data_IF_055889489464
#
_entry.id   IF_055889489464
#
_cell.length_a   1.000
_cell.length_b   1.000
_cell.length_c   1.000
_cell.angle_alpha   90.00
_cell.angle_beta   90.00
_cell.angle_gamma   90.00
#
_symmetry.space_group_name_H-M   'P 1'
#
loop_
_entity.id
_entity.type
_entity.pdbx_description
1 polymer ?
#
# COMPACT_ATOMS: atom_id res chain seq x y z
N UNK A 1 -2.20 -61.39 -26.11
CA UNK A 1 -1.52 -60.53 -26.90
C UNK A 1 -1.30 -58.92 -26.17
N UNK A 2 -0.21 -58.54 -26.64
CA UNK A 2 0.22 -57.24 -25.64
C UNK A 2 -0.03 -56.73 -24.33
N UNK A 3 0.83 -55.93 -23.84
CA UNK A 3 1.46 -55.83 -23.32
C UNK A 3 2.38 -54.97 -21.91
N UNK A 4 3.29 -55.41 -21.27
CA UNK A 4 3.25 -54.97 -20.07
C UNK A 4 3.56 -53.55 -20.16
N UNK A 5 3.43 -53.28 -18.89
CA UNK A 5 4.44 -51.90 -17.93
C UNK A 5 3.70 -51.61 -16.70
N UNK A 6 4.35 -52.28 -15.45
CA UNK A 6 4.33 -51.61 -14.20
C UNK A 6 5.30 -50.39 -13.92
N UNK A 7 5.07 -49.48 -13.10
CA UNK A 7 6.29 -48.52 -12.85
C UNK A 7 5.61 -48.46 -11.16
N UNK A 8 6.77 -48.80 -10.18
CA UNK A 8 6.92 -49.17 -8.71
C UNK A 8 7.17 -47.99 -7.95
N UNK A 9 6.61 -48.23 -6.89
CA UNK A 9 6.83 -47.54 -5.65
C UNK A 9 8.55 -47.28 -5.83
N UNK A 10 9.16 -46.29 -4.83
CA UNK A 10 10.14 -46.34 -4.50
C UNK A 10 10.17 -45.96 -3.09
N UNK A 11 9.79 -47.17 -2.32
CA UNK A 11 10.70 -46.55 -1.05
C UNK A 11 11.65 -46.73 -0.67
N UNK A 12 12.81 -45.45 -0.52
CA UNK A 12 14.19 -45.81 0.04
C UNK A 12 14.29 -45.99 1.26
N UNK A 13 14.75 -46.81 1.66
CA UNK A 13 14.93 -47.09 3.63
C UNK A 13 16.75 -47.17 2.73
N UNK A 14 17.27 -45.99 3.70
CA UNK A 14 19.10 -46.20 3.98
C UNK A 14 18.93 -47.15 5.73
N UNK A 15 19.70 -47.67 5.00
CA UNK A 15 20.57 -48.16 6.43
C UNK A 15 22.03 -47.84 6.10
N UNK A 16 22.57 -47.08 7.44
CA UNK A 16 23.54 -46.29 7.77
C UNK A 16 24.88 -47.42 7.11
N UNK A 17 26.05 -46.29 6.79
CA UNK A 17 27.05 -46.32 6.03
C UNK A 17 28.00 -45.29 6.09
N UNK A 18 29.25 -45.12 7.11
CA UNK A 18 29.79 -43.89 7.15
C UNK A 18 30.36 -42.79 5.21
N UNK A 19 30.05 -41.89 4.98
CA UNK A 19 31.00 -40.64 4.45
C UNK A 19 30.41 -41.15 3.15
N UNK A 20 29.88 -40.52 2.32
CA UNK A 20 30.82 -39.64 1.26
C UNK A 20 29.65 -38.40 0.95
N UNK A 21 29.46 -37.67 0.54
CA UNK A 21 28.01 -36.62 0.25
C UNK A 21 27.52 -36.68 -0.99
N UNK A 22 26.03 -37.17 -0.82
CA UNK A 22 25.35 -36.86 -2.12
C UNK A 22 25.22 -35.90 -2.58
N UNK A 23 25.73 -35.51 -3.64
CA UNK A 23 25.44 -34.78 -4.49
C UNK A 23 24.35 -35.03 -5.35
N UNK A 24 23.06 -34.47 -5.38
CA UNK A 24 22.02 -34.97 -6.11
C UNK A 24 22.30 -33.43 -7.24
N UNK A 25 22.42 -33.81 -7.92
CA UNK A 25 22.93 -32.53 -9.40
C UNK A 25 21.04 -32.45 -9.77
N UNK A 26 21.24 -30.89 -9.80
CA UNK A 26 19.81 -30.18 -10.33
C UNK A 26 19.80 -30.27 -11.59
N UNK A 27 18.70 -30.57 -12.15
CA UNK A 27 18.24 -30.11 -13.32
C UNK A 27 18.15 -28.69 -13.76
N UNK A 28 18.89 -28.22 -14.14
CA UNK A 28 19.19 -26.62 -14.77
C UNK A 28 19.74 -25.91 -13.51
N UNK A 29 20.58 -24.87 -14.28
CA UNK A 29 21.61 -23.81 -13.29
C UNK A 29 20.40 -22.22 -12.31
N UNK A 30 20.31 -22.43 -11.34
CA UNK A 30 19.62 -20.73 -11.50
C UNK A 30 20.10 -19.99 -11.82
N UNK A 31 19.52 -19.46 -12.35
CA UNK A 31 19.56 -17.81 -12.76
C UNK A 31 19.33 -16.64 -12.63
N UNK A 32 18.68 -16.73 -11.25
CA UNK A 32 18.63 -15.76 -10.05
C UNK A 32 18.80 -16.42 -8.75
N UNK A 33 19.40 -14.97 -8.25
CA UNK A 33 19.74 -15.18 -6.35
C UNK A 33 19.22 -13.49 -5.97
N UNK A 34 18.68 -13.58 -5.14
CA UNK A 34 17.90 -12.46 -4.64
C UNK A 34 18.50 -13.07 -2.97
N UNK A 35 19.63 -11.74 -2.62
CA UNK A 35 19.28 -11.76 -1.60
C UNK A 35 18.41 -10.98 -0.37
N UNK A 36 17.69 -11.54 0.72
CA UNK A 36 16.72 -10.69 0.78
C UNK A 36 17.07 -10.83 2.83
N UNK A 37 17.89 -9.35 2.80
CA UNK A 37 17.81 -8.60 3.98
C UNK A 37 16.78 -8.62 5.27
N UNK A 38 16.91 -8.83 6.64
CA UNK A 38 15.80 -8.64 7.30
C UNK A 38 16.15 -7.52 8.06
N UNK A 39 15.09 -6.86 8.89
CA UNK A 39 15.31 -5.54 9.55
C UNK A 39 15.81 -6.21 10.81
N UNK A 40 15.90 -5.10 11.28
CA UNK A 40 16.10 -5.37 13.41
C UNK A 40 14.51 -4.97 13.73
N UNK A 41 13.60 -5.84 13.87
CA UNK A 41 12.50 -6.05 13.78
C UNK A 41 11.84 -6.90 14.86
N UNK A 42 11.02 -7.20 15.78
CA UNK A 42 10.53 -7.65 16.53
C UNK A 42 9.27 -8.63 15.93
N UNK A 43 8.86 -7.73 14.99
CA UNK A 43 7.57 -8.32 14.22
C UNK A 43 7.77 -9.30 13.29
N UNK A 44 9.43 -9.47 12.56
CA UNK A 44 9.85 -10.50 12.05
C UNK A 44 9.70 -12.02 12.98
N UNK A 45 9.55 -12.12 14.25
CA UNK A 45 9.57 -13.31 15.12
C UNK A 45 7.94 -13.82 14.74
N UNK A 46 6.82 -12.80 13.65
CA UNK A 46 5.83 -13.63 13.33
C UNK A 46 5.66 -14.20 12.18
N UNK A 47 6.71 -13.90 11.01
CA UNK A 47 7.21 -14.32 10.03
C UNK A 47 7.30 -16.16 9.84
N UNK A 48 5.87 -16.75 8.90
CA UNK A 48 6.03 -18.02 8.83
C UNK A 48 6.93 -18.40 7.93
N UNK A 49 6.58 -17.68 6.44
CA UNK A 49 7.02 -17.54 5.04
C UNK A 49 7.45 -16.90 4.16
N UNK A 50 8.11 -16.58 3.40
CA UNK A 50 7.93 -16.04 2.11
C UNK A 50 7.98 -16.37 0.86
N UNK A 51 7.57 -15.16 0.02
CA UNK A 51 7.20 -15.61 -1.20
C UNK A 51 8.05 -14.69 -2.17
N UNK A 52 8.22 -14.84 -3.09
CA UNK A 52 8.81 -14.11 -4.40
C UNK A 52 7.80 -14.18 -5.66
N UNK A 53 7.23 -13.07 -5.97
CA UNK A 53 6.26 -12.97 -7.17
C UNK A 53 6.95 -12.01 -8.42
N UNK A 54 7.30 -12.73 -9.58
CA UNK A 54 8.08 -11.91 -10.96
C UNK A 54 6.66 -11.21 -11.71
N UNK A 55 6.78 -10.26 -12.20
CA UNK A 55 5.95 -10.05 -13.21
C UNK A 55 6.61 -9.16 -14.02
N UNK A 56 6.02 -8.91 -15.09
CA UNK A 56 6.41 -8.14 -16.44
C UNK A 56 5.68 -8.22 -17.82
N UNK A 57 5.95 -7.03 -18.84
CA UNK A 57 4.65 -6.81 -19.81
C UNK A 57 4.64 -8.01 -20.72
N UNK A 58 5.44 -8.76 -20.74
CA UNK A 58 5.82 -10.24 -21.65
C UNK A 58 5.47 -11.18 -20.83
N UNK A 59 5.25 -10.72 -19.02
CA UNK A 59 5.22 -12.46 -18.40
C UNK A 59 3.09 -12.41 -18.70
N UNK A 60 3.07 -13.60 -19.19
CA UNK A 60 1.61 -13.73 -19.28
C UNK A 60 0.71 -14.80 -18.09
N UNK A 61 1.48 -15.20 -17.27
CA UNK A 61 1.35 -15.49 -16.19
C UNK A 61 2.58 -15.25 -15.06
N UNK A 62 2.53 -14.75 -14.00
CA UNK A 62 3.31 -14.40 -13.06
C UNK A 62 3.90 -15.47 -12.45
N UNK A 63 5.33 -15.71 -12.08
CA UNK A 63 6.47 -16.48 -11.90
C UNK A 63 6.49 -16.32 -10.31
N UNK A 64 6.10 -17.32 -9.38
CA UNK A 64 5.61 -17.80 -7.56
C UNK A 64 6.61 -18.52 -7.07
N UNK A 65 7.53 -18.27 -6.35
CA UNK A 65 8.31 -18.71 -5.22
C UNK A 65 7.81 -18.91 -3.78
N UNK A 66 7.52 -19.55 -3.66
CA UNK A 66 6.84 -19.60 -1.92
C UNK A 66 8.14 -20.94 -0.81
N UNK A 67 8.48 -20.57 -0.04
CA UNK A 67 8.87 -21.38 1.32
C UNK A 67 8.72 -20.91 2.40
N UNK A 68 8.76 -22.31 3.64
CA UNK A 68 8.79 -21.70 4.96
C UNK A 68 9.74 -20.89 5.25
N UNK A 69 9.71 -20.31 5.90
CA UNK A 69 11.02 -19.65 6.88
C UNK A 69 10.92 -19.60 8.43
N UNK A 70 12.33 -19.64 8.90
CA UNK A 70 12.37 -18.99 10.34
C UNK A 70 13.40 -17.56 10.21
N UNK A 71 12.81 -16.57 10.31
CA UNK A 71 13.87 -15.36 10.13
C UNK A 71 14.23 -15.50 11.17
N UNK A 72 15.73 -14.68 10.95
CA UNK A 72 16.56 -14.15 12.42
C UNK A 72 16.64 -12.45 12.14
N UNK A 73 15.70 -12.01 13.09
CA UNK A 73 16.20 -10.11 13.50
C UNK A 73 17.59 -9.67 12.79
N UNK A 74 17.68 -8.52 11.68
CA UNK A 74 19.09 -8.80 11.18
C UNK A 74 19.69 -9.77 10.29
N UNK A 75 19.49 -10.25 10.15
CA UNK A 75 20.16 -11.80 9.68
C UNK A 75 19.79 -11.79 7.68
N UNK A 76 19.46 -12.85 6.88
CA UNK A 76 19.67 -12.66 5.48
C UNK A 76 18.59 -13.93 5.18
N UNK A 77 17.97 -14.45 4.10
CA UNK A 77 17.89 -15.23 3.10
C UNK A 77 18.39 -15.31 1.95
N UNK A 78 18.70 -16.37 1.16
CA UNK A 78 18.71 -16.22 -0.01
C UNK A 78 17.98 -17.35 -0.87
N UNK A 79 17.00 -16.64 -2.24
CA UNK A 79 15.71 -17.43 -2.77
C UNK A 79 16.92 -17.24 -3.86
N UNK A 80 16.82 -18.73 -4.25
CA UNK A 80 17.76 -19.24 -5.80
C UNK A 80 16.64 -19.82 -6.44
N UNK A 81 16.14 -19.47 -7.67
CA UNK A 81 15.45 -19.91 -8.58
C UNK A 81 15.84 -19.47 -9.97
N UNK A 82 14.76 -20.25 -10.88
CA UNK A 82 14.74 -20.08 -12.50
C UNK A 82 13.86 -19.03 -12.90
N UNK A 83 14.25 -17.72 -12.89
CA UNK A 83 13.20 -16.73 -13.16
C UNK A 83 12.93 -16.65 -15.00
N UNK A 84 11.70 -16.37 -15.52
CA UNK A 84 11.56 -16.49 -16.56
C UNK A 84 12.16 -14.94 -17.34
N UNK A 85 13.22 -15.21 -18.60
CA UNK A 85 14.11 -14.31 -19.22
C UNK A 85 12.99 -13.11 -19.42
N UNK A 86 13.77 -12.03 -19.36
CA UNK A 86 13.18 -10.71 -20.30
C UNK A 86 13.65 -9.50 -19.23
N UNK A 87 13.06 -8.00 -19.97
CA UNK A 87 13.69 -6.66 -19.69
C UNK A 87 12.54 -6.92 -18.11
N UNK A 88 13.42 -5.81 -17.45
CA UNK A 88 12.28 -5.21 -16.89
C UNK A 88 10.90 -5.76 -15.51
N UNK A 89 11.74 -6.83 -15.23
CA UNK A 89 11.14 -7.58 -14.41
C UNK A 89 11.04 -7.16 -12.69
N UNK A 90 9.71 -7.35 -12.29
CA UNK A 90 9.35 -6.74 -11.52
C UNK A 90 9.17 -7.69 -10.34
N UNK A 91 10.07 -7.74 -9.23
CA UNK A 91 10.49 -8.78 -7.87
C UNK A 91 9.48 -8.46 -7.29
N UNK A 92 8.69 -8.57 -6.85
CA UNK A 92 7.80 -8.72 -5.65
C UNK A 92 7.89 -9.50 -4.99
N UNK A 93 8.47 -9.18 -3.30
CA UNK A 93 9.09 -10.27 -1.96
C UNK A 93 8.13 -9.75 -1.06
N UNK A 94 7.65 -10.89 -0.52
CA UNK A 94 6.53 -10.46 0.74
C UNK A 94 7.10 -11.75 1.63
N UNK A 95 7.26 -10.89 3.04
CA UNK A 95 6.95 -12.16 4.29
C UNK A 95 5.88 -11.94 5.05
N UNK A 96 5.28 -13.33 5.09
CA UNK A 96 4.01 -13.68 6.10
C UNK A 96 4.10 -14.53 7.03
N UNK A 97 2.75 -14.01 7.69
CA UNK A 97 2.88 -14.83 9.14
C UNK A 97 2.12 -16.12 8.92
N UNK A 98 1.36 -16.75 10.08
CA UNK A 98 1.04 -17.87 10.04
C UNK A 98 -0.37 -17.90 9.24
N UNK A 99 -1.39 -16.91 9.23
CA UNK A 99 -2.93 -16.36 8.36
C UNK A 99 -2.40 -15.64 6.81
N UNK A 100 -1.15 -15.80 6.28
CA UNK A 100 -0.75 -15.41 5.48
C UNK A 100 -0.75 -13.92 4.85
N UNK A 101 -0.83 -13.14 6.24
CA UNK A 101 -0.80 -11.92 6.10
C UNK A 101 0.43 -10.97 5.53
N UNK A 102 0.90 -10.16 5.13
CA UNK A 102 1.95 -9.84 4.68
C UNK A 102 2.57 -8.71 5.28
N UNK A 103 3.33 -9.10 6.24
CA UNK A 103 4.16 -8.52 7.30
C UNK A 103 4.94 -7.25 7.20
N UNK A 104 6.23 -8.15 6.30
CA UNK A 104 7.35 -7.10 5.44
C UNK A 104 7.10 -7.14 3.54
N UNK A 105 7.82 -6.17 2.91
CA UNK A 105 7.81 -6.58 1.46
C UNK A 105 8.58 -5.96 1.38
N UNK A 106 9.51 -6.41 0.11
CA UNK A 106 10.30 -5.31 -0.74
C UNK A 106 9.89 -5.60 -2.41
N UNK A 107 10.21 -4.32 -2.87
CA UNK A 107 10.64 -4.57 -4.60
C UNK A 107 11.96 -4.39 -4.66
N UNK A 108 11.90 -4.74 -5.99
CA UNK A 108 13.06 -4.61 -6.91
C UNK A 108 12.79 -4.86 -8.30
N UNK A 109 13.35 -3.95 -9.58
CA UNK A 109 13.21 -4.09 -11.06
C UNK A 109 14.61 -4.06 -11.31
N UNK A 110 14.56 -5.27 -12.31
CA UNK A 110 15.77 -5.73 -13.04
C UNK A 110 15.35 -6.18 -14.78
N UNK A 111 16.55 -6.85 -15.16
CA UNK A 111 16.30 -7.34 -16.50
C UNK A 111 16.79 -8.88 -15.95
N UNK A 112 16.36 -10.19 -16.75
CA UNK A 112 16.97 -11.33 -16.81
C UNK A 112 17.13 -11.71 -18.04
N UNK A 113 18.75 -12.19 -18.31
CA UNK A 113 19.52 -12.57 -19.58
C UNK A 113 19.09 -14.41 -19.65
N UNK A 114 19.79 -14.55 -20.68
CA UNK A 114 19.74 -16.24 -20.74
C UNK A 114 21.11 -16.69 -20.63
N UNK A 115 22.07 -15.56 -20.63
CA UNK A 115 23.87 -15.53 -20.30
C UNK A 115 24.02 -15.13 -18.92
N UNK A 116 23.83 -14.67 -18.38
CA UNK A 116 24.17 -14.03 -16.99
C UNK A 116 23.37 -14.88 -15.96
N UNK A 117 24.08 -14.51 -14.92
CA UNK A 117 23.17 -14.81 -13.58
C UNK A 117 22.94 -13.39 -12.92
N UNK A 118 21.86 -13.47 -12.69
CA UNK A 118 21.24 -11.89 -11.98
C UNK A 118 21.51 -12.48 -10.15
N UNK A 119 22.04 -11.76 -9.82
CA UNK A 119 22.72 -11.28 -8.41
C UNK A 119 21.40 -9.68 -7.58
N UNK A 120 21.03 -10.04 -6.83
CA UNK A 120 20.69 -8.73 -6.13
C UNK A 120 20.36 -8.75 -4.80
N UNK A 121 20.26 -7.86 -4.03
CA UNK A 121 20.26 -7.60 -2.52
C UNK A 121 18.62 -6.82 -2.30
N UNK A 122 18.07 -6.98 -1.49
CA UNK A 122 16.96 -6.63 -0.98
C UNK A 122 16.70 -6.09 0.46
N UNK A 123 16.30 -5.54 1.06
CA UNK A 123 16.00 -4.81 2.32
C UNK A 123 14.62 -4.78 2.31
N UNK A 124 13.88 -5.82 3.38
CA UNK A 124 12.47 -5.81 3.77
C UNK A 124 11.93 -5.14 4.62
N UNK A 125 10.73 -4.44 4.17
CA UNK A 125 9.98 -3.09 5.38
C UNK A 125 9.07 -3.16 5.56
N UNK A 126 8.04 -2.88 6.60
CA UNK A 126 6.59 -3.17 6.89
C UNK A 126 5.90 -2.90 5.54
N UNK A 127 4.88 -3.94 5.67
CA UNK A 127 4.25 -4.07 4.59
C UNK A 127 3.83 -2.99 3.76
N UNK A 128 3.52 -2.06 2.85
CA UNK A 128 3.43 -0.88 2.11
C UNK A 128 4.29 0.39 2.40
N UNK A 129 5.51 0.20 3.32
CA UNK A 129 6.06 1.31 3.54
C UNK A 129 6.64 1.43 2.14
N UNK A 130 6.85 2.91 2.00
CA UNK A 130 7.63 2.88 0.23
C UNK A 130 7.27 2.07 -1.02
N UNK A 131 5.94 2.18 -0.77
CA UNK A 131 5.43 1.46 -1.96
C UNK A 131 4.74 2.75 -3.47
N UNK A 132 5.14 3.81 -2.92
CA UNK A 132 5.30 4.84 -3.98
C UNK A 132 6.00 5.93 -3.50
N UNK A 133 6.27 6.87 -4.70
CA UNK A 133 7.22 8.00 -4.60
C UNK A 133 6.99 9.29 -5.44
N UNK A 134 5.80 9.52 -6.22
CA UNK A 134 4.51 10.64 -6.27
C UNK A 134 3.28 10.55 -5.49
N UNK A 135 2.43 11.90 -5.68
CA UNK A 135 1.15 11.42 -5.36
C UNK A 135 0.21 12.07 -6.14
N UNK A 136 -0.89 11.61 -6.58
CA UNK A 136 -1.93 11.79 -7.55
C UNK A 136 -3.55 12.15 -6.62
N UNK A 137 -3.04 13.40 -5.85
CA UNK A 137 -4.43 13.67 -5.04
C UNK A 137 -5.63 14.03 -6.08
N UNK A 138 -6.92 13.10 -5.94
CA UNK A 138 -8.32 13.61 -6.53
C UNK A 138 -9.07 13.92 -4.85
N UNK A 139 -9.66 15.09 -5.39
CA UNK A 139 -10.68 16.28 -4.55
C UNK A 139 -11.39 17.30 -5.87
N UNK A 140 -12.35 17.04 -5.85
CA UNK A 140 -13.22 17.94 -6.46
C UNK A 140 -13.64 19.34 -5.52
N UNK A 141 -14.14 19.21 -4.65
CA UNK A 141 -14.28 20.29 -3.15
C UNK A 141 -13.31 19.84 -2.21
N UNK A 142 -13.00 20.80 -1.21
CA UNK A 142 -12.01 20.65 0.44
C UNK A 142 -13.05 20.09 1.01
N UNK A 143 -12.69 18.72 1.53
CA UNK A 143 -12.93 18.22 2.40
C UNK A 143 -13.28 18.83 3.65
N UNK A 144 -14.47 18.97 4.70
CA UNK A 144 -14.32 19.88 5.64
C UNK A 144 -14.53 21.19 5.52
N UNK A 145 -14.25 21.85 4.15
CA UNK A 145 -13.63 23.05 4.14
C UNK A 145 -12.04 23.56 4.41
N UNK A 146 -11.49 22.96 4.44
CA UNK A 146 -9.96 22.01 5.05
C UNK A 146 -8.75 21.82 4.10
N UNK A 147 -7.78 22.69 4.15
CA UNK A 147 -6.67 22.74 3.64
C UNK A 147 -5.69 21.56 4.16
N UNK A 148 -6.50 20.57 4.81
CA UNK A 148 -5.58 19.82 6.00
C UNK A 148 -4.47 19.40 5.12
N UNK A 149 -4.55 18.08 4.12
CA UNK A 149 -3.95 17.58 3.22
C UNK A 149 -2.97 17.75 2.56
N UNK A 150 -3.07 19.83 2.02
CA UNK A 150 -2.00 20.42 1.23
C UNK A 150 -1.49 20.96 2.24
N UNK A 151 -1.61 21.64 3.63
CA UNK A 151 -0.87 21.99 4.41
C UNK A 151 0.13 20.92 4.71
N UNK A 152 -0.24 19.33 5.14
CA UNK A 152 0.90 18.02 5.50
C UNK A 152 1.42 18.07 4.36
N UNK A 153 1.39 17.96 3.76
CA UNK A 153 1.89 17.69 2.03
C UNK A 153 2.97 18.72 1.83
N UNK A 154 3.11 20.00 2.25
CA UNK A 154 3.74 21.16 2.12
C UNK A 154 4.68 21.29 3.49
N UNK A 155 3.89 21.21 4.96
CA UNK A 155 4.63 20.91 6.15
C UNK A 155 5.82 19.75 6.01
N UNK A 156 5.63 18.38 4.96
CA UNK A 156 6.23 17.78 4.52
C UNK A 156 7.10 17.93 3.87
N UNK A 157 7.35 18.75 3.42
CA UNK A 157 8.21 19.05 1.98
C UNK A 157 8.22 18.49 0.48
N UNK A 158 6.83 18.15 0.25
CA UNK A 158 6.49 18.05 -0.75
C UNK A 158 5.76 19.11 -1.54
N UNK A 159 6.01 19.31 -2.47
CA UNK A 159 5.66 20.83 -3.74
C UNK A 159 4.69 20.26 -4.74
N UNK A 160 4.45 21.19 -4.82
CA UNK A 160 3.36 21.07 -6.84
C UNK A 160 4.03 20.09 -8.12
N UNK A 161 3.51 19.65 -8.75
CA UNK A 161 4.22 18.59 -9.93
C UNK A 161 4.14 17.25 -9.80
N UNK A 162 5.07 16.45 -10.81
CA UNK A 162 4.58 15.22 -11.56
C UNK A 162 6.05 14.16 -11.26
N UNK A 163 6.93 15.01 -10.51
CA UNK A 163 8.20 14.02 -9.99
C UNK A 163 8.35 13.72 -8.90
N UNK A 164 9.10 12.56 -8.39
CA UNK A 164 9.57 12.11 -6.96
C UNK A 164 9.16 13.03 -5.88
N UNK A 165 8.73 13.33 -5.08
CA UNK A 165 7.95 13.38 -3.85
C UNK A 165 7.17 14.95 -3.98
N UNK A 166 6.62 15.16 -5.44
CA UNK A 166 5.49 15.99 -5.72
C UNK A 166 4.32 15.79 -5.54
N UNK A 167 3.33 16.28 -6.10
CA UNK A 167 1.58 16.12 -6.31
C UNK A 167 0.92 17.03 -7.06
N UNK A 168 0.32 16.55 -7.27
CA UNK A 168 -1.14 16.93 -8.32
C UNK A 168 -2.38 16.55 -7.50
N UNK A 169 -2.71 18.28 -7.39
CA UNK A 169 -4.03 17.82 -7.58
C UNK A 169 -5.07 17.52 -9.05
N UNK A 170 -6.14 16.31 -8.96
CA UNK A 170 -6.79 16.33 -9.81
C UNK A 170 -8.48 16.25 -9.67
N UNK A 171 -9.16 16.56 -10.44
CA UNK A 171 -10.91 16.49 -10.47
C UNK A 171 -10.88 14.89 -11.26
N UNK A 172 -12.17 14.15 -10.09
CA UNK A 172 -12.43 13.25 -10.71
C UNK A 172 -12.95 12.94 -12.49
N UNK A 173 -13.21 14.20 -12.69
CA UNK A 173 -13.33 14.25 -14.23
C UNK A 173 -12.19 14.02 -15.30
N UNK A 174 -10.95 13.57 -14.63
CA UNK A 174 -10.10 12.88 -15.44
C UNK A 174 -9.72 11.62 -14.58
N UNK A 175 -10.40 11.34 -13.92
CA UNK A 175 -9.80 10.00 -13.33
C UNK A 175 -9.95 8.45 -13.44
N UNK A 176 -11.15 8.85 -14.79
CA UNK A 176 -10.36 7.75 -16.10
C UNK A 176 -10.29 7.85 -16.78
N UNK A 177 -9.48 8.88 -17.07
CA UNK A 177 -8.41 9.00 -18.17
C UNK A 177 -7.03 9.59 -17.63
N UNK A 178 -6.70 9.95 -16.52
CA UNK A 178 -5.75 10.42 -17.25
C UNK A 178 -4.66 9.40 -16.07
N UNK A 179 -3.34 8.77 -16.75
CA UNK A 179 -2.54 8.06 -16.80
C UNK A 179 -1.88 7.90 -14.92
N UNK A 180 -1.93 6.55 -14.74
CA UNK A 180 -1.37 6.13 -13.87
C UNK A 180 -0.17 5.52 -13.27
N UNK A 181 1.14 5.41 -12.87
CA UNK A 181 2.30 4.52 -13.24
C UNK A 181 2.22 3.55 -12.05
N UNK A 182 2.14 2.49 -12.03
CA UNK A 182 2.04 1.65 -10.91
C UNK A 182 3.99 1.77 -10.49
N UNK A 183 3.64 1.62 -8.77
CA UNK A 183 4.73 1.27 -8.76
C UNK A 183 5.50 2.55 -8.14
N UNK A 184 4.93 4.09 -8.63
CA UNK A 184 5.39 5.34 -8.67
C UNK A 184 4.33 5.87 -7.97
N UNK A 185 3.45 5.62 -8.67
CA UNK A 185 2.04 6.53 -8.05
C UNK A 185 1.53 5.95 -6.82
N UNK A 186 1.67 7.14 -5.53
CA UNK A 186 0.33 6.88 -4.83
C UNK A 186 -0.92 7.50 -5.19
N UNK A 187 -2.08 7.06 -5.49
CA UNK A 187 -3.64 8.09 -5.29
C UNK A 187 -4.08 8.12 -4.01
N UNK A 188 -4.41 9.43 -4.19
CA UNK A 188 -5.09 9.55 -2.99
C UNK A 188 -6.45 9.63 -3.40
N UNK A 189 -7.05 9.38 -2.76
CA UNK A 189 -9.15 9.64 -2.79
C UNK A 189 -9.43 10.26 -1.63
N UNK A 190 -9.58 11.91 -1.47
CA UNK A 190 -9.34 12.51 -0.33
C UNK A 190 -11.08 12.45 0.65
N UNK A 191 -11.63 12.90 1.58
CA UNK A 191 -12.75 12.52 1.89
C UNK A 191 -13.96 13.44 1.46
N UNK A 192 -14.90 13.10 2.21
CA UNK A 192 -15.88 14.02 2.06
C UNK A 192 -16.14 14.68 0.96
N UNK A 193 -16.45 14.50 -0.12
CA UNK A 193 -16.38 14.51 -2.22
C UNK A 193 -17.87 14.64 -2.18
N UNK A 194 -18.44 15.56 -2.87
CA UNK A 194 -19.66 16.00 -3.39
C UNK A 194 -20.01 14.55 -4.69
N UNK A 195 -21.32 14.44 -4.31
CA UNK A 195 -22.15 12.70 -5.24
C UNK A 195 -21.38 12.75 -6.82
N UNK A 196 -20.91 13.79 -7.02
CA UNK A 196 -20.37 13.60 -8.77
C UNK A 196 -19.21 13.06 -8.78
N UNK A 197 -18.46 13.63 -7.62
CA UNK A 197 -17.36 12.66 -7.49
C UNK A 197 -16.95 11.50 -7.32
N UNK A 198 -17.97 10.76 -6.49
CA UNK A 198 -18.14 9.35 -6.60
C UNK A 198 -19.17 8.73 -7.40
N UNK A 199 -19.83 9.10 -8.06
CA UNK A 199 -20.46 8.96 -9.58
C UNK A 199 -19.22 8.86 -10.41
N UNK A 200 -18.39 9.93 -10.94
CA UNK A 200 -17.32 10.13 -11.59
C UNK A 200 -16.04 9.05 -11.08
N UNK A 201 -15.60 8.27 -9.80
CA UNK A 201 -14.82 7.35 -9.54
C UNK A 201 -15.79 5.88 -10.13
N UNK A 202 -16.70 5.81 -9.85
CA UNK A 202 -17.74 4.66 -9.90
C UNK A 202 -17.51 4.68 -11.40
N UNK A 203 -16.97 5.52 -12.20
CA UNK A 203 -16.57 5.20 -13.73
C UNK A 203 -15.61 4.48 -14.12
N UNK A 204 -14.39 5.06 -12.67
CA UNK A 204 -13.08 5.24 -13.29
C UNK A 204 -12.60 3.96 -12.79
N UNK A 205 -13.62 2.93 -11.62
CA UNK A 205 -13.02 1.91 -10.64
C UNK A 205 -12.79 0.69 -11.14
N UNK A 206 -12.91 0.56 -12.94
CA UNK A 206 -12.37 -0.20 -13.81
C UNK A 206 -10.79 0.53 -13.50
N UNK A 207 -10.06 1.34 -13.93
CA UNK A 207 -8.77 1.34 -14.02
C UNK A 207 -8.41 2.00 -12.75
N UNK A 208 -8.57 2.51 -11.76
CA UNK A 208 -8.00 2.36 -11.00
C UNK A 208 -7.78 1.23 -10.23
N UNK A 209 -8.82 -0.01 -10.23
CA UNK A 209 -8.40 -1.41 -9.63
C UNK A 209 -7.06 -1.88 -10.70
N UNK A 210 -7.57 -1.94 -12.40
CA UNK A 210 -6.04 -1.96 -12.74
C UNK A 210 -4.63 -1.70 -12.22
N UNK A 211 -4.53 -0.43 -12.09
CA UNK A 211 -3.66 0.58 -11.75
C UNK A 211 -2.88 -0.63 -10.56
N UNK A 212 -4.01 -0.82 -9.35
CA UNK A 212 -3.56 -1.23 -8.31
C UNK A 212 -3.26 -2.64 -8.38
N UNK A 213 -3.80 -3.26 -8.89
CA UNK A 213 -3.41 -4.94 -9.47
C UNK A 213 -2.24 -4.58 -9.92
N UNK A 214 -1.51 -4.07 -10.97
CA UNK A 214 -0.37 -3.70 -11.49
C UNK A 214 0.71 -3.74 -10.77
N UNK A 215 0.61 -2.90 -9.26
CA UNK A 215 1.70 -2.66 -8.55
C UNK A 215 1.33 -1.19 -8.35
N UNK A 216 0.22 -0.75 -8.40
CA UNK A 216 -0.08 0.86 -7.92
C UNK A 216 -0.60 0.92 -6.15
N UNK A 217 -0.29 2.59 -5.53
CA UNK A 217 -0.65 2.23 -4.09
C UNK A 217 -2.01 3.30 -4.35
N UNK A 218 -2.59 3.22 -3.29
CA UNK A 218 -4.09 3.31 -3.11
C UNK A 218 -3.67 4.17 -1.67
N UNK A 219 -4.60 5.46 -1.21
CA UNK A 219 -4.80 5.69 -0.05
C UNK A 219 -5.97 6.28 -0.37
N UNK A 220 -6.83 5.62 0.65
CA UNK A 220 -8.42 6.26 0.23
C UNK A 220 -9.48 6.70 1.44
N UNK A 221 -9.09 7.83 2.02
CA UNK A 221 -9.90 8.34 2.98
C UNK A 221 -11.39 7.91 2.55
N UNK A 222 -12.49 7.04 3.33
CA UNK A 222 -13.38 6.50 3.02
C UNK A 222 -14.57 7.06 3.73
N UNK A 223 -14.41 8.10 4.48
CA UNK A 223 -15.31 8.63 5.22
C UNK A 223 -15.89 9.65 4.07
N UNK A 224 -17.18 9.39 3.87
CA UNK A 224 -18.63 9.99 3.11
C UNK A 224 -19.41 10.83 3.64
N UNK A 225 -20.63 10.67 3.41
CA UNK A 225 -22.01 12.03 3.75
C UNK A 225 -21.71 12.88 4.91
N UNK A 226 -20.69 13.14 4.79
CA UNK A 226 -19.95 14.40 5.52
C UNK A 226 -20.52 15.78 4.79
N UNK A 227 -19.81 16.91 5.16
CA UNK A 227 -20.40 18.17 4.55
C UNK A 227 -20.78 18.35 3.56
N UNK A 228 -20.16 17.75 2.56
CA UNK A 228 -20.71 17.65 1.13
C UNK A 228 -20.88 16.61 0.61
N UNK A 229 -22.10 15.89 1.61
CA UNK A 229 -23.29 15.14 1.40
C UNK A 229 -23.17 14.00 0.12
N UNK A 230 -22.28 13.73 -0.38
CA UNK A 230 -21.78 12.62 -1.14
C UNK A 230 -21.53 11.34 -0.61
N UNK A 231 -22.22 10.40 -1.50
CA UNK A 231 -22.33 9.04 -0.79
C UNK A 231 -21.93 8.26 -1.74
N UNK A 232 -20.71 6.90 -1.13
CA UNK A 232 -19.98 6.09 -1.35
C UNK A 232 -21.07 4.96 -2.47
N UNK A 233 -22.20 4.66 -1.20
CA UNK A 233 -23.21 3.76 -1.14
C UNK A 233 -23.87 3.93 -2.61
N UNK A 234 -24.27 5.46 -2.69
CA UNK A 234 -25.57 6.01 -3.78
C UNK A 234 -24.86 6.00 -4.95
N UNK A 235 -23.72 5.86 -5.00
CA UNK A 235 -22.88 6.08 -6.02
C UNK A 235 -22.92 4.24 -6.90
N UNK A 236 -23.09 3.28 -5.93
CA UNK A 236 -22.44 1.96 -6.15
C UNK A 236 -21.52 1.72 -6.00
N UNK A 237 -20.60 2.44 -5.64
CA UNK A 237 -19.43 1.75 -6.04
C UNK A 237 -18.99 0.82 -4.73
N UNK A 238 -17.87 -0.30 -5.52
CA UNK A 238 -17.71 -1.13 -4.83
C UNK A 238 -15.84 -1.19 -4.08
N UNK A 239 -15.65 -1.20 -3.12
CA UNK A 239 -14.40 -0.90 -2.71
C UNK A 239 -13.70 -1.89 -3.16
N UNK A 240 -12.40 -1.98 -3.52
CA UNK A 240 -10.99 -2.54 -4.13
C UNK A 240 -11.01 -3.50 -2.90
N UNK A 241 -10.86 -4.87 -3.59
CA UNK A 241 -11.08 -6.09 -2.87
C UNK A 241 -12.70 -6.40 -2.24
N UNK A 242 -13.44 -5.77 -2.74
CA UNK A 242 -14.66 -6.16 -2.48
C UNK A 242 -14.82 -5.70 -0.57
N UNK A 243 -14.12 -4.85 -0.12
CA UNK A 243 -14.59 -4.46 1.32
C UNK A 243 -15.82 -3.67 1.71
N UNK A 244 -16.30 -3.77 2.23
CA UNK A 244 -17.94 -3.10 2.93
C UNK A 244 -17.55 -2.27 4.15
N UNK A 245 -18.56 -0.91 3.73
CA UNK A 245 -18.67 -0.02 4.86
C UNK A 245 -19.92 -0.17 5.49
N UNK A 246 -19.67 -0.04 6.78
CA UNK A 246 -20.34 0.27 8.19
C UNK A 246 -20.57 1.39 8.98
N UNK A 247 -21.15 2.15 8.39
CA UNK A 247 -21.45 3.56 8.83
C UNK A 247 -21.61 3.75 10.64
N UNK A 248 -20.92 4.13 11.33
CA UNK A 248 -21.25 4.63 12.60
C UNK A 248 -20.38 5.46 12.78
N UNK A 249 -20.88 6.85 13.56
CA UNK A 249 -19.83 8.05 14.11
C UNK A 249 -19.51 7.81 15.60
N UNK A 250 -18.14 6.79 15.31
CA UNK A 250 -17.52 7.19 16.68
C UNK A 250 -16.82 8.12 17.26
N UNK A 251 -16.46 8.32 18.90
CA UNK A 251 -15.70 9.59 19.25
C UNK A 251 -14.25 8.94 19.31
N UNK A 252 -14.42 7.83 19.38
CA UNK A 252 -12.78 7.05 19.06
C UNK A 252 -12.42 6.40 18.47
N UNK A 253 -11.00 6.46 18.49
CA UNK A 253 -10.57 4.97 17.70
C UNK A 253 -9.30 4.61 18.47
N UNK A 254 -9.01 3.07 18.27
CA UNK A 254 -8.31 2.22 19.20
C UNK A 254 -7.28 2.06 18.56
N UNK A 255 -5.76 1.41 19.15
CA UNK A 255 -4.26 1.31 17.99
C UNK A 255 -4.62 -0.15 18.25
N UNK A 256 -4.13 -1.12 17.25
CA UNK A 256 -4.30 -2.21 17.83
C UNK A 256 -3.17 -3.04 18.16
N UNK A 257 -2.26 -2.15 17.57
CA UNK A 257 -0.66 -2.93 17.96
C UNK A 257 0.62 -1.54 18.20
N UNK A 258 0.97 -1.51 19.01
CA UNK A 258 2.26 -0.76 18.84
C UNK A 258 3.86 -1.06 18.19
N UNK A 259 3.50 -2.70 17.49
CA UNK A 259 4.75 -2.80 17.07
C UNK A 259 4.51 -2.53 15.23
N UNK A 260 3.45 -1.94 14.80
CA UNK A 260 3.31 -1.53 13.44
C UNK A 260 3.70 -0.27 13.04
N UNK A 261 5.10 0.23 12.45
CA UNK A 261 5.82 1.07 12.23
C UNK A 261 4.65 2.62 11.83
N UNK A 262 3.56 2.34 10.94
CA UNK A 262 2.33 3.75 11.04
C UNK A 262 2.22 3.99 12.34
N UNK A 263 1.72 3.39 12.91
CA UNK A 263 1.29 4.09 14.20
C UNK A 263 2.00 3.88 15.98
N UNK A 264 3.19 3.49 15.39
CA UNK A 264 4.07 2.93 16.36
C UNK A 264 4.32 4.76 17.58
N UNK A 265 4.14 4.29 18.40
CA UNK A 265 4.36 5.72 19.35
C UNK A 265 3.18 6.42 19.56
N UNK A 266 1.58 6.45 19.05
CA UNK A 266 0.91 6.78 19.33
C UNK A 266 0.21 6.32 20.55
N UNK A 267 -0.47 7.34 21.57
CA UNK A 267 -1.98 6.90 22.38
C UNK A 267 -2.39 5.59 21.87
N UNK A 268 -2.56 5.09 23.01
CA UNK A 268 -3.47 3.49 22.73
C UNK A 268 -5.02 4.14 22.37
N UNK A 269 -5.22 5.19 22.31
CA UNK A 269 -6.66 6.09 22.44
C UNK A 269 -6.79 7.32 21.67
N UNK A 270 -7.09 7.17 20.20
CA UNK A 270 -7.30 8.51 19.35
C UNK A 270 -8.55 8.78 19.79
N UNK A 271 -8.98 10.21 20.47
CA UNK A 271 -9.81 11.13 20.11
C UNK A 271 -9.83 12.04 18.74
N UNK A 272 -11.08 12.01 18.49
CA UNK A 272 -11.26 12.65 16.88
C UNK A 272 -12.66 13.30 17.24
N UNK A 273 -13.50 13.07 18.09
CA UNK A 273 -14.97 13.32 17.89
C UNK A 273 -15.59 13.39 16.81
N UNK A 274 -15.81 12.39 16.68
CA UNK A 274 -16.41 11.53 15.35
C UNK A 274 -14.88 10.93 14.82
N UNK A 275 -14.09 10.36 15.40
CA UNK A 275 -12.65 9.82 14.98
C UNK A 275 -13.11 8.86 13.71
N UNK A 276 -14.08 8.52 13.41
CA UNK A 276 -14.31 7.45 12.75
C UNK A 276 -15.74 7.74 12.32
N UNK A 277 -15.96 7.72 10.92
CA UNK A 277 -17.71 7.66 10.66
C UNK A 277 -17.81 6.38 9.84
N UNK A 278 -16.53 5.29 9.57
CA UNK A 278 -17.06 3.85 8.90
C UNK A 278 -16.09 3.15 9.62
N UNK A 279 -16.80 1.82 9.62
CA UNK A 279 -15.92 0.89 9.89
C UNK A 279 -16.05 -0.16 8.87
N UNK A 280 -14.90 -1.13 8.50
CA UNK A 280 -14.79 -2.13 7.60
C UNK A 280 -15.22 -3.52 8.19
N UNK A 281 -16.21 -3.94 6.94
CA UNK A 281 -15.83 -5.59 6.82
C UNK A 281 -15.52 -6.36 5.80
N UNK A 282 -15.90 -7.21 5.59
CA UNK A 282 -14.84 -8.03 4.94
C UNK A 282 -13.71 -7.97 4.25
N UNK A 283 -13.07 -7.96 4.63
CA UNK A 283 -11.52 -7.36 4.42
C UNK A 283 -11.08 -8.52 4.00
N UNK A 284 -10.41 -8.63 2.83
CA UNK A 284 -9.37 -9.62 2.23
C UNK A 284 -8.49 -9.93 3.24
N UNK A 285 -8.28 -11.36 3.16
CA UNK A 285 -7.46 -12.24 3.83
C UNK A 285 -5.98 -11.88 3.92
N UNK A 286 -5.52 -11.55 4.75
CA UNK A 286 -4.35 -10.93 5.20
C UNK A 286 -4.05 -9.40 5.15
N UNK A 287 -5.10 -9.05 5.53
CA UNK A 287 -4.94 -7.22 5.66
C UNK A 287 -4.62 -6.97 7.16
N UNK A 288 -3.84 -6.02 7.26
CA UNK A 288 -3.28 -5.71 8.43
C UNK A 288 -4.29 -4.61 9.08
N UNK A 289 -4.47 -4.47 10.67
CA UNK A 289 -5.43 -3.54 10.99
C UNK A 289 -4.50 -2.87 12.24
N UNK A 290 -4.98 -1.10 11.78
CA UNK A 290 -4.01 -0.61 12.37
C UNK A 290 -4.88 0.22 13.84
N UNK A 291 -6.61 0.63 13.33
CA UNK A 291 -7.28 0.98 14.10
C UNK A 291 -9.02 0.48 13.70
N UNK A 292 -8.98 0.31 15.20
CA UNK A 292 -10.79 0.26 15.35
C UNK A 292 -11.39 0.81 16.38
N UNK A 293 -12.76 0.69 15.88
CA UNK A 293 -13.99 2.01 16.73
C UNK A 293 -14.16 0.97 17.72
N UNK A 294 -14.98 1.23 18.55
CA UNK A 294 -15.57 0.62 19.88
C UNK A 294 -16.79 -0.36 19.70
N UNK A 295 -16.65 -0.90 18.25
CA UNK A 295 -17.32 -1.92 17.96
C UNK A 295 -16.56 -2.91 17.89
N UNK A 296 -15.13 -3.07 18.18
CA UNK A 296 -14.23 -3.18 17.23
C UNK A 296 -13.90 -3.79 15.45
N UNK A 297 -14.62 -3.07 14.91
CA UNK A 297 -14.57 -2.37 13.74
C UNK A 297 -13.24 -1.97 13.21
N UNK A 298 -12.84 -2.39 12.38
CA UNK A 298 -11.22 -1.95 11.45
C UNK A 298 -11.77 -0.38 11.00
N UNK A 299 -11.10 0.52 11.49
CA UNK A 299 -11.14 1.76 10.81
C UNK A 299 -9.77 2.36 9.59
N UNK A 300 -8.84 1.60 10.24
CA UNK A 300 -7.56 2.02 9.04
C UNK A 300 -6.82 0.65 8.67
N UNK A 301 -6.67 0.70 7.55
CA UNK A 301 -6.27 -0.45 7.15
C UNK A 301 -5.39 -0.79 6.15
N UNK A 302 -4.21 -2.04 5.85
CA UNK A 302 -3.39 -1.83 4.53
C UNK A 302 -3.77 -3.11 4.14
N UNK A 303 -3.84 -3.73 3.23
CA UNK A 303 -3.97 -5.21 2.44
C UNK A 303 -3.39 -4.90 1.20
N UNK A 304 -3.02 -6.07 0.55
CA UNK A 304 -2.34 -6.24 -0.57
C UNK A 304 -3.74 -6.44 -1.84
N UNK A 305 -3.69 -5.75 -2.92
CA UNK A 305 -4.49 -6.07 -4.19
C UNK A 305 -3.75 -6.04 -5.47
N UNK A 306 -3.67 -7.68 -5.98
CA UNK A 306 -2.80 -7.93 -6.93
C UNK A 306 -1.41 -7.56 -5.98
N UNK A 307 -0.34 -6.89 -7.40
CA UNK A 307 0.74 -6.31 -6.81
C UNK A 307 1.24 -4.99 -5.99
N UNK A 308 -0.22 -4.15 -6.15
CA UNK A 308 -0.25 -3.20 -5.61
C UNK A 308 -0.88 -2.87 -4.03
N UNK A 309 -0.82 -2.03 -3.56
CA UNK A 309 -1.13 -1.71 -1.83
C UNK A 309 -2.40 -0.85 -1.49
N UNK A 310 -3.44 -1.44 -1.12
CA UNK A 310 -4.51 -0.52 -0.88
C UNK A 310 -4.90 0.04 0.64
N UNK A 311 -4.97 1.03 0.67
CA UNK A 311 -4.72 1.74 1.52
C UNK A 311 -6.19 2.53 2.55
N UNK A 312 -7.24 2.32 3.37
CA UNK A 312 -8.23 2.60 3.54
C UNK A 312 -8.65 3.09 4.72
N UNK A 313 -9.12 4.23 4.90
CA UNK A 313 -9.81 4.93 6.88
C UNK A 313 -10.68 5.42 6.38
N UNK A 314 -11.69 4.99 7.16
CA UNK A 314 -12.89 5.43 7.62
C UNK A 314 -12.79 6.75 8.36
N UNK A 315 -11.88 7.42 8.86
CA UNK A 315 -11.82 8.35 9.81
C UNK A 315 -11.58 9.82 8.95
N UNK A 316 -12.32 10.89 9.56
CA UNK A 316 -12.36 12.49 9.35
C UNK A 316 -10.50 12.83 9.61
N UNK A 317 -9.77 12.23 8.54
CA UNK A 317 -8.29 12.49 9.41
C UNK A 317 -7.63 14.46 8.36
N UNK A 318 -8.58 14.17 7.49
CA UNK A 318 -8.23 15.63 7.26
C UNK A 318 -8.90 17.08 8.33
N UNK A 319 -9.82 16.62 9.09
CA UNK A 319 -10.78 17.80 10.09
C UNK A 319 -9.92 17.30 11.13
N UNK A 320 -9.17 16.29 11.16
CA UNK A 320 -8.75 15.80 12.77
C UNK A 320 -6.92 16.63 12.39
N UNK A 321 -6.58 16.55 11.51
CA UNK A 321 -5.34 16.90 11.18
C UNK A 321 -5.79 18.61 11.63
N UNK A 322 -6.68 19.57 11.13
CA UNK A 322 -6.46 20.75 11.18
C UNK A 322 -6.93 21.30 13.08
N UNK A 323 -7.38 19.96 13.55
CA UNK A 323 -7.91 20.14 14.95
C UNK A 323 -6.76 19.58 15.97
N UNK A 324 -5.35 19.32 15.40
CA UNK A 324 -4.27 18.40 16.27
C UNK A 324 -4.09 18.77 17.53
N UNK A 325 -4.08 20.06 17.65
CA UNK A 325 -3.77 20.60 19.06
C UNK A 325 -5.15 19.50 20.18
N UNK A 326 -5.87 19.61 19.73
CA UNK A 326 -7.35 19.09 20.22
C UNK A 326 -7.88 17.91 20.15
N UNK A 327 -7.67 17.43 18.71
CA UNK A 327 -7.66 15.92 18.63
C UNK A 327 -6.65 14.90 18.12
N UNK A 328 -5.92 13.93 18.80
CA UNK A 328 -4.90 13.46 18.78
C UNK A 328 -5.07 11.87 17.44
N UNK A 329 -6.12 12.20 16.66
CA UNK A 329 -6.33 11.32 15.53
C UNK A 329 -5.92 12.04 14.59
N UNK A 330 -5.67 13.10 14.73
CA UNK A 330 -4.67 14.22 13.51
C UNK A 330 -3.41 13.68 13.33
N UNK A 331 -2.62 13.40 14.40
CA UNK A 331 -1.47 12.47 13.97
C UNK A 331 -1.54 11.63 12.77
N UNK A 332 -2.55 10.90 12.49
CA UNK A 332 -2.86 9.75 11.51
C UNK A 332 -2.42 10.38 10.26
N UNK A 333 -3.02 11.24 9.40
CA UNK A 333 -2.78 12.02 8.11
C UNK A 333 -1.32 12.37 7.94
N UNK A 334 -0.41 12.93 8.47
CA UNK A 334 0.89 12.56 8.18
C UNK A 334 1.41 11.36 8.44
N UNK A 335 1.47 10.79 8.88
CA UNK A 335 2.19 9.08 9.19
C UNK A 335 1.64 8.12 8.00
N UNK A 336 0.14 8.39 7.67
CA UNK A 336 -0.22 7.20 6.92
C UNK A 336 0.86 7.48 4.90
N UNK A 337 0.71 8.96 4.94
CA UNK A 337 1.42 9.22 3.61
C UNK A 337 2.20 9.27 3.39
N UNK A 338 3.38 10.01 4.96
CA UNK A 338 4.64 9.38 4.96
C UNK A 338 5.43 7.93 4.87
N UNK A 339 4.19 7.32 5.28
CA UNK A 339 4.63 5.82 5.29
C UNK A 339 4.63 4.97 3.91
N UNK A 340 3.52 5.40 3.64
CA UNK A 340 3.57 4.94 2.02
C UNK A 340 4.56 5.72 1.06
N UNK A 341 5.13 6.41 1.41
CA UNK A 341 6.28 7.50 0.79
C UNK A 341 7.65 6.82 1.08
N UNK A 342 7.73 5.68 2.21
CA UNK A 342 9.05 5.99 3.00
C UNK A 342 9.90 6.44 3.43
N UNK A 343 9.09 7.41 3.90
CA UNK A 343 9.53 8.49 5.02
C UNK A 343 9.04 8.21 6.55
N UNK A 344 10.03 8.22 7.50
CA UNK A 344 9.56 8.25 8.53
C UNK A 344 8.26 8.44 9.26
N UNK A 345 7.21 7.65 9.52
CA UNK A 345 5.91 8.02 9.79
C UNK A 345 6.16 8.71 11.39
N UNK A 346 6.77 8.77 12.08
CA UNK A 346 7.16 9.43 13.41
C UNK A 346 7.47 10.84 13.20
N UNK A 347 8.19 11.21 11.85
CA UNK A 347 9.49 11.82 11.50
C UNK A 347 8.65 13.48 12.00
N UNK A 348 9.33 14.57 11.80
CA UNK A 348 8.52 15.88 13.16
C UNK A 348 7.77 16.44 12.04
N UNK A 349 6.79 16.50 12.17
CA UNK A 349 5.39 17.01 11.71
C UNK A 349 5.65 18.78 12.00
N UNK A 350 5.81 19.45 11.06
CA UNK A 350 6.60 21.18 11.15
C UNK A 350 5.23 21.65 11.90
N UNK A 351 3.99 21.44 11.85
CA UNK A 351 3.29 21.88 13.10
C UNK A 351 3.01 21.54 14.24
N UNK A 352 4.12 22.16 15.54
CA UNK A 352 4.06 22.90 16.64
C UNK A 352 4.42 24.01 16.95
N UNK A 353 4.67 25.02 17.47
CA UNK A 353 3.04 26.03 17.05
C UNK A 353 3.27 26.81 16.00
N UNK A 354 2.74 27.75 15.62
CA UNK A 354 2.63 29.10 14.82
C UNK A 354 3.13 28.86 13.71
N UNK A 355 2.34 28.96 12.32
CA UNK A 355 2.37 29.08 10.86
C UNK A 355 1.48 28.76 10.66
N UNK A 356 0.31 29.03 10.60
CA UNK A 356 -0.91 28.40 9.43
C UNK A 356 -0.14 28.58 7.83
N UNK A 357 0.08 28.32 7.01
CA UNK A 357 0.27 28.90 5.51
C UNK A 357 -1.14 29.01 5.37
N UNK A 358 -1.37 30.98 5.86
CA UNK A 358 -2.62 31.32 4.94
C UNK A 358 -3.02 30.79 3.97
N UNK A 359 -4.93 30.82 4.21
CA UNK A 359 -5.33 30.26 3.28
C UNK A 359 -5.33 30.75 1.95
N UNK A 360 -4.71 32.33 1.92
CA UNK A 360 -4.46 32.78 0.25
C UNK A 360 -3.25 32.49 -0.05
N UNK A 361 -2.42 31.93 0.42
CA UNK A 361 -1.08 31.10 -0.36
C UNK A 361 -1.90 29.65 -1.05
N UNK A 362 -2.13 29.10 -0.21
CA UNK A 362 -2.93 27.73 -0.45
C UNK A 362 -4.17 27.81 -1.88
N UNK A 363 -4.62 28.70 -1.45
CA UNK A 363 -5.61 29.22 -2.49
C UNK A 363 -4.78 29.76 -3.55
N UNK A 364 -3.80 30.63 -3.82
CA UNK A 364 -3.44 30.78 -4.44
C UNK A 364 -2.57 29.29 -5.32
N UNK A 365 -2.17 28.73 -4.89
CA UNK A 365 -1.51 26.96 -5.17
C UNK A 365 -2.54 26.43 -6.16
N UNK A 366 -3.59 26.14 -5.52
CA UNK A 366 -4.99 25.67 -6.05
C UNK A 366 -5.31 26.55 -6.92
N UNK A 367 -5.68 27.92 -6.67
CA UNK A 367 -6.28 28.81 -8.34
C UNK A 367 -5.62 28.69 -9.08
N UNK A 368 -3.80 28.71 -8.87
CA UNK A 368 -3.12 28.56 -10.77
C UNK A 368 -3.04 27.24 -11.26
N UNK A 369 -4.19 26.28 -10.28
CA UNK A 369 -4.22 25.09 -11.30
C UNK A 369 -5.56 24.99 -12.58
N UNK A 370 -6.18 26.24 -11.72
CA UNK A 370 -7.92 25.90 -12.14
C UNK A 370 -7.74 26.70 -13.23
N UNK A 371 -6.76 27.53 -13.59
CA UNK A 371 -6.39 28.40 -14.73
C UNK A 371 -5.88 27.84 -15.72
N UNK A 372 -4.89 26.52 -15.28
CA UNK A 372 -4.37 25.61 -16.62
C UNK A 372 -5.15 24.64 -17.01
N UNK A 373 -6.50 23.95 -16.36
CA UNK A 373 -6.83 23.02 -16.64
C UNK A 373 -7.92 23.53 -17.51
N UNK A 374 -8.27 24.99 -17.24
CA UNK A 374 -9.59 25.56 -18.34
C UNK A 374 -8.38 25.97 -19.65
N UNK A 375 -7.67 26.39 -19.69
CA UNK A 375 -6.50 26.90 -21.26
C UNK A 375 -6.33 25.79 -22.04
N UNK A 376 -6.46 24.17 -21.70
CA UNK A 376 -5.95 23.39 -22.58
C UNK A 376 -6.48 22.09 -22.97
N UNK A 377 -8.07 22.81 -22.63
CA UNK A 377 -9.07 22.11 -24.36
C UNK A 377 -9.50 23.25 -25.02
N UNK A 378 -8.32 23.35 -26.50
CA UNK A 378 -8.65 23.29 -27.64
C UNK A 378 -7.49 23.02 -28.18
N UNK A 379 -7.49 22.01 -28.85
CA UNK A 379 -7.16 21.79 -29.92
C UNK A 379 -7.60 19.67 -30.17
#
# INVERSE_FOLDING_TARGET
MRFFLLFMILLVIFAGGCSDDVVVEPVGENNTFVTVNFPNDSLLLNVTSISLVVTGVDLVTPFVYSVEIVPVPGGSFVISANVPVGNNRIFTIKLHDDQDVALFWARHTDDVSEEDTLEFSVTVTQAGYGSASRIKLFRDNLPWDSYAMDNMLAENGFTLGSGTKQYQILSSYVMDTVTLVPGVDLVIISNDQVQTFYDNYRIAQAHINEFIYCGGTIFWEVCDLGWAEGSIEEAGITLPGEVDISPDYDLTNYITSSQLQLIAGLDSVLDGRYASHEGFTNLPAGAVVYTVDSRDLPTLVTYGYGVGWVVMTGQPLEYSYDRIDSLNSGYLLPRVVRFLLGLDPQGACKKCPYGRIDSAEAKRQSNILNNVTSTKIIE
#
